data_IF_213788298968
#
_entry.id   IF_213788298968
#
_cell.length_a   1.000
_cell.length_b   1.000
_cell.length_c   1.000
_cell.angle_alpha   90.00
_cell.angle_beta   90.00
_cell.angle_gamma   90.00
#
_symmetry.space_group_name_H-M   'P 1'
#
loop_
_entity.id
_entity.type
_entity.pdbx_description
1 polymer ?
#
# COMPACT_ATOMS: atom_id res chain seq x y z
N UNK A 1 -22.15 -25.13 -12.87
CA UNK A 1 -21.29 -24.26 -11.99
C UNK A 1 -21.00 -22.81 -12.70
N UNK A 2 -21.62 -21.73 -13.09
CA UNK A 2 -20.80 -20.61 -13.31
C UNK A 2 -20.28 -20.40 -12.15
N UNK A 3 -18.36 -20.72 -12.73
CA UNK A 3 -17.49 -19.70 -12.07
C UNK A 3 -17.69 -18.26 -12.50
N UNK A 4 -18.35 -17.65 -11.54
CA UNK A 4 -18.59 -16.38 -11.63
C UNK A 4 -17.29 -15.89 -10.93
N UNK A 5 -16.15 -15.61 -12.13
CA UNK A 5 -14.79 -14.48 -12.30
C UNK A 5 -15.03 -13.19 -11.46
N UNK A 6 -14.95 -13.20 -9.86
CA UNK A 6 -15.14 -11.56 -9.40
C UNK A 6 -14.14 -11.32 -10.06
N UNK A 7 -14.28 -10.01 -11.20
CA UNK A 7 -13.40 -8.44 -11.23
C UNK A 7 -12.74 -7.97 -10.14
N UNK A 8 -12.07 -7.89 -10.48
CA UNK A 8 -11.37 -7.31 -9.17
C UNK A 8 -11.87 -5.97 -9.23
N UNK A 9 -12.27 -5.70 -7.40
CA UNK A 9 -12.91 -4.18 -6.94
C UNK A 9 -11.78 -3.25 -7.54
N UNK A 10 -10.51 -3.26 -7.13
CA UNK A 10 -9.32 -2.58 -6.99
C UNK A 10 -8.36 -3.22 -7.41
N UNK A 11 -7.86 -1.97 -8.29
CA UNK A 11 -6.08 -2.18 -9.25
C UNK A 11 -5.28 -1.80 -8.23
N UNK A 12 -4.38 -2.40 -7.63
CA UNK A 12 -3.55 -1.73 -6.75
C UNK A 12 -1.63 -2.05 -7.83
N UNK A 13 -1.20 -0.45 -8.05
CA UNK A 13 -0.43 -0.56 -9.24
C UNK A 13 0.98 -0.10 -8.70
N UNK A 14 2.03 -0.15 -9.41
CA UNK A 14 3.08 1.03 -8.78
C UNK A 14 2.62 1.86 -9.53
N UNK A 15 2.68 3.36 -8.36
CA UNK A 15 2.11 4.89 -8.57
C UNK A 15 3.12 5.43 -9.88
N UNK A 16 2.22 6.03 -10.93
CA UNK A 16 2.40 6.51 -12.51
C UNK A 16 2.50 8.09 -11.91
N UNK A 17 3.10 9.18 -12.91
CA UNK A 17 3.31 10.32 -12.84
C UNK A 17 2.26 11.24 -13.01
N UNK A 18 1.11 10.78 -13.73
CA UNK A 18 0.16 11.64 -13.58
C UNK A 18 -0.97 11.18 -12.65
N UNK A 19 -0.59 10.31 -11.55
CA UNK A 19 -1.28 9.91 -10.31
C UNK A 19 -0.71 10.67 -8.94
N UNK A 20 0.45 11.76 -9.30
CA UNK A 20 1.19 12.43 -8.40
C UNK A 20 0.31 13.69 -7.64
N UNK A 21 -0.33 13.99 -8.87
CA UNK A 21 -0.95 15.35 -8.11
C UNK A 21 -2.67 14.93 -7.65
N UNK A 22 -3.59 14.39 -8.13
CA UNK A 22 -4.37 13.23 -7.58
C UNK A 22 -4.65 12.66 -6.40
N UNK A 23 -3.32 12.18 -6.18
CA UNK A 23 -2.82 11.21 -4.63
C UNK A 23 -2.82 12.45 -3.38
N UNK A 24 -2.44 13.71 -3.97
CA UNK A 24 -2.17 14.53 -2.97
C UNK A 24 -3.05 14.96 -1.54
N UNK A 25 -5.01 14.78 -2.32
CA UNK A 25 -5.35 15.01 -1.51
C UNK A 25 -5.96 13.73 -0.24
N UNK A 26 -4.82 12.21 -0.98
CA UNK A 26 -5.18 11.02 -0.16
C UNK A 26 -3.84 11.61 1.10
N UNK A 27 -2.84 11.66 0.56
CA UNK A 27 -1.56 12.00 1.07
C UNK A 27 -1.60 13.11 2.46
N UNK A 28 -2.22 14.43 1.99
CA UNK A 28 -2.95 15.38 2.99
C UNK A 28 -3.88 15.08 3.84
N UNK A 29 -4.64 14.25 3.41
CA UNK A 29 -5.84 13.44 4.76
C UNK A 29 -5.30 12.76 5.97
N UNK A 30 -4.12 12.39 5.60
CA UNK A 30 -3.49 11.43 6.26
C UNK A 30 -2.11 12.10 7.33
N UNK A 31 -1.54 13.20 5.92
CA UNK A 31 -0.63 14.43 7.07
C UNK A 31 -1.29 15.72 6.51
N UNK A 32 -1.57 16.21 7.85
CA UNK A 32 -3.03 17.80 7.25
C UNK A 32 -1.55 18.61 6.93
N UNK A 33 -0.13 18.05 7.72
CA UNK A 33 0.40 19.14 7.67
C UNK A 33 1.40 19.52 6.25
N UNK A 34 0.83 18.18 5.14
CA UNK A 34 1.95 18.15 3.95
C UNK A 34 1.69 19.03 2.98
N UNK A 35 2.20 19.49 2.70
CA UNK A 35 2.38 20.75 1.23
C UNK A 35 2.30 20.23 -0.17
N UNK A 36 1.73 20.50 -0.78
CA UNK A 36 1.72 19.89 -2.64
C UNK A 36 3.34 20.07 -2.94
N UNK A 37 4.02 21.02 -2.59
CA UNK A 37 5.22 20.96 -3.27
C UNK A 37 6.28 20.00 -2.50
N UNK A 38 6.00 19.87 -1.02
CA UNK A 38 6.72 18.65 -0.13
C UNK A 38 6.75 17.50 -0.72
N UNK A 39 4.89 17.38 -1.18
CA UNK A 39 4.42 15.95 -1.78
C UNK A 39 4.56 15.60 -3.06
N UNK A 40 4.93 16.42 -3.99
CA UNK A 40 5.55 16.04 -5.36
C UNK A 40 7.20 16.08 -5.22
N UNK A 41 7.97 16.81 -4.57
CA UNK A 41 9.31 16.32 -4.74
C UNK A 41 9.25 14.93 -4.00
N UNK A 42 8.27 14.25 -2.88
CA UNK A 42 8.43 13.01 -2.40
C UNK A 42 7.92 11.80 -3.24
N UNK A 43 6.89 12.09 -3.72
CA UNK A 43 6.24 11.30 -5.01
C UNK A 43 7.37 10.99 -5.75
N UNK A 44 7.73 12.21 -6.46
CA UNK A 44 8.51 12.19 -7.85
C UNK A 44 10.18 11.31 -7.49
N UNK A 45 10.80 11.16 -6.21
CA UNK A 45 11.87 10.69 -5.77
C UNK A 45 11.53 8.87 -5.36
N UNK A 46 10.14 8.97 -5.13
CA UNK A 46 9.77 7.63 -5.24
C UNK A 46 9.71 6.73 -5.97
N UNK A 47 9.20 7.23 -6.88
CA UNK A 47 8.64 6.75 -8.15
C UNK A 47 10.31 6.93 -8.85
N UNK A 48 11.00 7.56 -9.05
CA UNK A 48 12.01 7.38 -9.83
C UNK A 48 13.59 6.41 -8.92
N UNK A 49 12.87 5.94 -7.80
CA UNK A 49 13.65 4.90 -6.96
C UNK A 49 13.76 3.95 -7.87
N UNK A 50 15.28 3.00 -7.19
CA UNK A 50 14.75 1.49 -7.64
C UNK A 50 13.57 0.75 -6.72
N UNK A 51 12.64 0.47 -7.21
CA UNK A 51 11.28 -0.52 -6.91
C UNK A 51 12.10 -1.78 -6.14
N UNK A 52 13.44 -2.33 -5.84
CA UNK A 52 14.16 -2.94 -5.30
C UNK A 52 14.57 -2.54 -3.71
N UNK A 53 13.66 -0.96 -3.50
CA UNK A 53 14.45 -0.07 -2.43
C UNK A 53 13.35 0.51 -1.95
N UNK A 54 12.46 1.08 -2.39
CA UNK A 54 11.45 2.01 -1.80
C UNK A 54 10.41 2.22 -3.70
N UNK A 55 9.54 2.24 -3.03
CA UNK A 55 8.30 2.89 -4.11
C UNK A 55 7.09 3.50 -3.69
N UNK A 56 6.21 4.11 -4.54
CA UNK A 56 4.77 3.94 -3.82
C UNK A 56 4.15 3.00 -4.78
N UNK A 57 2.76 2.85 -4.08
CA UNK A 57 1.66 1.89 -5.14
C UNK A 57 0.21 2.79 -4.77
N UNK A 58 -0.39 2.56 -5.49
CA UNK A 58 -2.09 3.36 -5.68
C UNK A 58 -3.31 2.44 -5.68
N UNK A 59 -3.68 2.56 -5.49
CA UNK A 59 -5.18 1.91 -5.21
C UNK A 59 -5.89 2.20 -5.96
N UNK A 60 -7.06 1.80 -7.02
CA UNK A 60 -7.61 2.58 -7.38
C UNK A 60 -8.83 1.30 -8.05
N UNK A 61 -10.35 2.09 -7.95
CA UNK A 61 -11.42 1.30 -7.86
C UNK A 61 -11.32 1.25 -9.74
N UNK A 62 -11.80 -0.10 -10.10
CA UNK A 62 -11.46 -0.17 -11.98
C UNK A 62 -12.83 0.86 -12.86
N UNK A 63 -13.67 0.82 -12.37
CA UNK A 63 -14.58 1.96 -12.66
C UNK A 63 -13.74 3.43 -12.28
N UNK A 64 -12.93 3.75 -11.68
CA UNK A 64 -12.75 5.19 -11.12
C UNK A 64 -11.36 5.12 -11.93
N UNK A 65 -11.24 6.94 -11.85
CA UNK A 65 -9.79 7.58 -13.30
C UNK A 65 -8.81 7.36 -12.43
N UNK A 66 -8.92 8.29 -10.93
CA UNK A 66 -8.08 8.47 -9.64
C UNK A 66 -8.11 7.31 -8.50
N UNK A 67 -6.83 7.23 -7.87
CA UNK A 67 -6.35 6.63 -7.11
C UNK A 67 -7.92 6.94 -5.43
N UNK A 68 -8.04 6.15 -5.22
CA UNK A 68 -8.40 6.24 -3.91
C UNK A 68 -7.98 5.78 -2.66
N UNK A 69 -6.42 5.28 -2.70
CA UNK A 69 -5.37 5.19 -2.08
C UNK A 69 -4.43 4.74 -2.55
N UNK A 70 -3.24 5.07 -1.48
CA UNK A 70 -1.91 4.90 -1.78
C UNK A 70 -1.18 4.30 -0.29
N UNK A 71 -0.29 3.36 -0.82
CA UNK A 71 0.75 2.97 0.32
C UNK A 71 2.39 3.55 -0.40
N UNK A 72 2.87 4.30 0.27
CA UNK A 72 5.02 4.30 0.22
C UNK A 72 5.31 2.88 1.19
N UNK A 73 6.59 1.95 0.35
CA UNK A 73 7.01 1.07 0.70
C UNK A 73 8.65 1.50 0.65
N UNK A 74 9.75 0.62 1.56
CA UNK A 74 11.02 1.09 1.47
C UNK A 74 11.34 -0.37 2.33
N UNK A 75 12.60 -0.79 1.64
CA UNK A 75 13.12 -2.24 2.06
C UNK A 75 14.30 -1.55 2.71
N UNK A 76 14.76 -2.07 3.90
CA UNK A 76 15.56 -1.74 4.58
C UNK A 76 16.25 -3.07 5.15
N UNK A 77 17.44 -3.10 5.18
CA UNK A 77 18.25 -4.34 6.10
C UNK A 77 17.69 -4.48 7.96
N UNK A 78 17.42 -5.77 8.04
CA UNK A 78 17.04 -6.41 9.52
C UNK A 78 17.81 -7.09 10.16
N UNK A 79 18.03 -7.53 11.33
CA UNK A 79 18.55 -8.34 11.81
C UNK A 79 18.22 -9.51 11.91
N UNK A 80 16.84 -9.38 11.97
CA UNK A 80 16.14 -11.03 12.19
C UNK A 80 15.55 -11.63 10.94
N UNK A 81 15.27 -10.56 10.11
CA UNK A 81 14.55 -11.09 8.47
C UNK A 81 15.53 -10.96 7.26
N UNK A 82 16.46 -10.80 7.66
CA UNK A 82 17.73 -10.18 6.85
C UNK A 82 17.00 -9.21 5.80
N UNK A 83 16.19 -8.68 5.41
CA UNK A 83 15.63 -7.35 4.45
C UNK A 83 14.16 -7.28 5.08
N UNK A 84 13.72 -6.42 5.65
CA UNK A 84 12.47 -6.10 6.23
C UNK A 84 11.45 -4.95 5.17
N UNK A 85 10.86 -5.16 4.43
CA UNK A 85 9.59 -4.34 3.97
C UNK A 85 8.63 -3.02 4.82
N UNK A 86 9.39 -1.96 5.34
CA UNK A 86 8.38 -1.05 6.12
C UNK A 86 7.51 -0.43 4.74
N UNK A 87 6.14 -0.67 4.92
CA UNK A 87 5.14 0.39 4.33
C UNK A 87 4.21 0.93 5.54
N UNK A 88 4.10 2.30 4.84
CA UNK A 88 3.27 3.43 5.43
C UNK A 88 2.14 3.62 4.36
N UNK A 89 0.90 2.86 4.65
CA UNK A 89 -0.69 3.23 3.92
C UNK A 89 -0.85 4.14 4.14
N UNK A 90 -1.94 5.12 2.63
CA UNK A 90 -2.59 6.09 2.85
C UNK A 90 -3.80 5.41 2.38
N UNK A 91 -4.90 4.82 2.90
CA UNK A 91 -6.03 4.49 2.29
C UNK A 91 -7.21 5.25 2.76
N UNK A 92 -7.97 5.50 1.71
CA UNK A 92 -9.18 6.08 1.89
C UNK A 92 -9.80 4.64 1.90
N UNK A 93 -10.46 4.34 3.32
CA UNK A 93 -11.46 3.06 3.20
C UNK A 93 -12.93 3.00 3.27
N UNK A 94 -13.62 2.68 2.05
CA UNK A 94 -14.76 2.79 1.77
C UNK A 94 -15.92 2.28 3.38
N UNK A 95 -16.65 3.07 3.49
CA UNK A 95 -17.13 2.60 4.96
C UNK A 95 -17.89 1.29 4.50
N UNK A 96 -18.09 0.58 3.30
CA UNK A 96 -19.10 -0.66 3.16
C UNK A 96 -18.05 -1.70 2.99
N UNK A 97 -17.68 -2.41 3.81
CA UNK A 97 -17.07 -3.76 3.60
C UNK A 97 -16.04 -3.65 2.68
N UNK A 98 -14.69 -3.54 3.52
CA UNK A 98 -13.59 -3.21 2.99
C UNK A 98 -12.45 -4.53 2.55
N UNK A 99 -13.10 -5.53 3.27
CA UNK A 99 -12.28 -6.99 3.34
C UNK A 99 -12.01 -6.84 1.83
N UNK A 100 -12.07 -7.17 0.96
CA UNK A 100 -11.86 -7.42 -0.62
C UNK A 100 -10.49 -6.70 -0.69
N UNK A 101 -10.70 -5.09 -0.42
CA UNK A 101 -8.90 -4.40 -0.67
C UNK A 101 -8.43 -4.91 0.13
N UNK A 102 -8.44 -4.78 1.66
CA UNK A 102 -7.75 -5.27 2.17
C UNK A 102 -6.65 -6.62 2.13
N UNK A 103 -7.64 -7.45 1.41
CA UNK A 103 -6.72 -8.76 0.78
C UNK A 103 -6.28 -8.21 -0.44
N UNK A 104 -6.46 -7.55 -1.17
CA UNK A 104 -5.51 -7.37 -2.32
C UNK A 104 -4.71 -6.43 -1.98
N UNK A 105 -5.02 -5.65 -1.12
CA UNK A 105 -3.24 -4.98 -0.75
C UNK A 105 -3.00 -5.25 -0.09
N UNK A 106 -2.72 -6.67 0.87
CA UNK A 106 -1.81 -7.44 1.57
C UNK A 106 -1.47 -8.15 0.74
N UNK A 107 -2.17 -9.02 -0.50
CA UNK A 107 -1.62 -9.53 -1.46
C UNK A 107 -0.59 -9.14 -2.90
N UNK A 108 -1.19 -7.88 -2.78
CA UNK A 108 0.27 -7.14 -3.64
C UNK A 108 1.22 -6.39 -2.71
N UNK A 109 1.20 -6.21 -1.28
CA UNK A 109 2.56 -6.17 -0.63
C UNK A 109 3.56 -7.42 -0.55
N UNK A 110 2.57 -7.84 -0.14
CA UNK A 110 3.15 -9.61 -0.13
C UNK A 110 4.10 -10.06 -1.35
N UNK A 111 3.72 -9.84 -2.66
CA UNK A 111 4.27 -10.09 -3.83
C UNK A 111 5.17 -9.04 -4.11
N UNK A 112 5.24 -7.98 -3.78
CA UNK A 112 6.37 -6.82 -4.14
C UNK A 112 7.42 -7.24 -2.58
N UNK A 113 7.35 -7.79 -1.47
CA UNK A 113 8.10 -7.92 -0.52
C UNK A 113 9.27 -9.24 -0.95
N UNK A 114 8.33 -10.34 -1.72
CA UNK A 114 8.78 -11.61 -2.26
C UNK A 114 10.01 -10.97 -3.13
N UNK A 115 9.45 -9.98 -4.07
CA UNK A 115 10.09 -9.69 -5.49
C UNK A 115 11.50 -8.86 -5.19
N UNK A 116 11.12 -8.21 -3.85
CA UNK A 116 12.54 -7.60 -3.58
C UNK A 116 13.38 -8.29 -2.48
N UNK A 117 13.09 -9.17 -2.02
CA UNK A 117 13.33 -10.83 -0.93
C UNK A 117 13.14 -10.09 0.06
N UNK A 118 13.01 -9.44 0.55
CA UNK A 118 12.39 -9.31 1.92
C UNK A 118 11.83 -10.25 2.60
N UNK A 119 12.41 -10.61 3.84
CA UNK A 119 11.91 -11.81 5.00
C UNK A 119 10.51 -11.54 5.69
N UNK A 120 10.28 -9.68 5.68
CA UNK A 120 9.23 -9.50 6.55
C UNK A 120 7.98 -7.98 6.16
N UNK A 121 7.36 -8.12 6.57
CA UNK A 121 6.53 -6.77 6.35
C UNK A 121 6.14 -6.10 7.20
N UNK A 122 6.54 -4.87 7.34
CA UNK A 122 5.79 -4.08 8.52
C UNK A 122 5.12 -3.16 8.36
N UNK A 123 4.06 -2.59 8.56
CA UNK A 123 3.05 -1.35 8.44
C UNK A 123 3.20 -0.65 9.60
N UNK A 124 3.88 0.47 9.30
CA UNK A 124 3.65 1.65 10.31
C UNK A 124 2.78 2.22 9.78
N UNK A 125 1.27 2.59 10.60
CA UNK A 125 0.05 3.09 10.88
C UNK A 125 -0.15 4.29 11.71
N UNK A 126 -0.01 5.50 11.65
CA UNK A 126 -0.83 6.06 12.26
C UNK A 126 -2.32 6.17 12.39
N UNK A 127 -2.71 6.69 13.38
CA UNK A 127 -4.28 7.19 13.53
C UNK A 127 -4.95 7.84 12.55
N UNK A 128 -4.31 8.38 11.53
CA UNK A 128 -5.21 8.66 10.17
C UNK A 128 -4.81 8.22 9.33
N UNK A 129 -3.74 7.19 9.37
CA UNK A 129 -3.26 6.64 7.86
C UNK A 129 -4.21 4.89 7.82
N UNK A 130 -4.52 4.42 8.46
CA UNK A 130 -5.78 3.29 8.85
C UNK A 130 -6.39 2.85 10.38
N UNK A 131 -7.61 2.69 9.95
CA UNK A 131 -8.24 2.08 11.76
C UNK A 131 -7.83 0.96 12.01
N UNK A 132 -8.07 0.98 12.78
CA UNK A 132 -7.13 -0.10 13.63
C UNK A 132 -7.60 -1.56 13.33
N UNK A 133 -9.25 -1.79 13.16
CA UNK A 133 -9.67 -3.22 12.78
C UNK A 133 -9.20 -3.47 11.02
N UNK A 134 -8.79 -2.38 9.93
CA UNK A 134 -8.17 -2.34 8.82
C UNK A 134 -6.66 -2.79 9.31
N UNK A 135 -5.87 -2.88 10.17
CA UNK A 135 -4.53 -3.30 10.33
C UNK A 135 -4.34 -4.75 10.67
N UNK A 136 -5.68 -4.92 11.55
CA UNK A 136 -5.60 -6.63 11.93
C UNK A 136 -6.14 -7.46 10.63
N UNK A 137 -6.75 -6.86 9.46
CA UNK A 137 -7.27 -7.09 8.59
C UNK A 137 -5.96 -7.31 7.72
N UNK A 138 -5.36 -6.44 7.36
CA UNK A 138 -4.32 -6.71 6.38
C UNK A 138 -3.31 -7.60 6.76
N UNK A 139 -2.93 -7.66 8.37
CA UNK A 139 -2.20 -8.76 9.06
C UNK A 139 -2.32 -9.94 9.24
N UNK A 140 -3.46 -10.60 8.83
CA UNK A 140 -4.08 -11.70 8.69
C UNK A 140 -4.23 -11.99 6.99
N UNK A 141 -4.42 -11.35 5.87
CA UNK A 141 -4.36 -11.15 5.13
C UNK A 141 -2.65 -11.41 4.13
N UNK A 142 -1.71 -11.06 4.71
CA UNK A 142 -0.85 -10.93 4.21
C UNK A 142 -0.30 -12.42 4.63
N UNK A 143 -0.13 -12.89 6.25
CA UNK A 143 -0.22 -14.29 6.99
C UNK A 143 -0.90 -15.01 6.10
N UNK A 144 -1.81 -14.82 5.08
CA UNK A 144 -2.45 -15.86 4.23
C UNK A 144 -1.99 -16.07 2.97
N UNK A 145 -1.49 -15.18 2.48
CA UNK A 145 -1.12 -14.52 1.05
C UNK A 145 0.73 -14.76 0.98
N UNK A 146 1.36 -15.19 1.62
CA UNK A 146 2.91 -16.10 2.03
C UNK A 146 3.82 -16.27 2.55
N UNK A 147 4.70 -16.42 2.85
CA UNK A 147 5.92 -16.98 3.88
C UNK A 147 5.83 -15.69 5.04
N UNK A 148 5.79 -14.70 4.75
CA UNK A 148 6.42 -13.61 5.17
C UNK A 148 5.62 -13.04 6.76
N UNK A 149 6.72 -12.78 7.60
CA UNK A 149 6.01 -12.34 9.22
C UNK A 149 5.39 -10.60 8.79
N UNK A 150 4.90 -10.70 9.74
CA UNK A 150 3.61 -9.32 9.89
C UNK A 150 3.92 -9.14 10.98
N UNK A 151 4.45 -7.39 10.77
CA UNK A 151 4.66 -6.59 12.36
C UNK A 151 4.01 -5.08 12.13
N UNK A 152 3.04 -5.23 13.31
CA UNK A 152 2.60 -4.02 13.76
C UNK A 152 2.93 -3.24 14.54
#
# INVERSE_FOLDING_TARGET
MLHCMHEPTYLIEPMIREHIDPCFVIARLAQPWLDLARWRRHARECIAANPGRRGMITIRRVRRRNPCGLACYRCEADLEHGRLMAVRPFAVLDPLDDRPLLTALAARLAAIAHDTGCGAIRIVATGADLPAGALGGVARAVSRAGEHTFLL
#
